data_IF_901088976566
#
_entry.id   IF_901088976566
#
_cell.length_a   1.000
_cell.length_b   1.000
_cell.length_c   1.000
_cell.angle_alpha   90.00
_cell.angle_beta   90.00
_cell.angle_gamma   90.00
#
_symmetry.space_group_name_H-M   'P 1'
#
loop_
_entity.id
_entity.type
_entity.pdbx_description
1 polymer ?
#
# COMPACT_ATOMS: atom_id res chain seq x y z
CA UNK A 9 -11.01 -15.61 -29.25
CA UNK A 10 -10.79 -13.54 -32.44
CA UNK A 11 -14.29 -12.09 -32.83
CA UNK A 12 -13.64 -8.47 -31.87
CA UNK A 13 -10.01 -8.41 -32.99
CA UNK A 14 -9.53 -4.65 -33.23
CA UNK A 15 -10.14 -3.98 -29.58
CA UNK A 16 -12.81 -1.46 -30.67
CA UNK A 17 -16.49 -1.39 -29.72
CA UNK A 18 -18.38 -3.34 -32.38
CA UNK A 19 -21.46 -1.45 -31.19
CA UNK A 20 -23.22 -4.69 -30.72
CA UNK A 21 -20.08 -3.96 -28.76
CA UNK A 22 -22.32 -4.40 -25.71
CA UNK A 23 -22.25 -8.02 -26.86
CA UNK A 24 -18.50 -8.46 -26.38
CA UNK A 25 -18.62 -7.58 -22.68
CA UNK A 26 -21.94 -9.39 -22.34
CA UNK A 27 -20.62 -12.58 -23.93
CA UNK A 28 -17.66 -12.64 -21.53
CA UNK A 29 -19.95 -12.22 -18.53
CA UNK A 30 -22.25 -15.05 -19.64
CA UNK A 31 -19.26 -17.36 -20.10
CA UNK A 32 -17.82 -16.52 -16.68
CA UNK A 33 -21.02 -16.43 -14.62
CA UNK A 34 -22.04 -19.76 -16.15
CA UNK A 35 -18.49 -20.76 -17.08
CA UNK A 36 -19.53 -24.12 -15.64
CA UNK A 37 -17.92 -25.50 -18.80
CA UNK A 38 -14.48 -27.08 -19.20
CA UNK A 39 -12.12 -24.35 -20.39
CA UNK A 40 -9.24 -26.84 -20.19
CA UNK A 41 -9.84 -28.52 -23.55
CA UNK A 42 -7.86 -27.21 -26.53
CA UNK A 43 -6.17 -30.35 -28.00
CA UNK A 44 -2.72 -29.15 -28.80
CA UNK A 45 -0.13 -30.41 -26.31
CA UNK A 46 3.23 -28.92 -26.05
CA UNK A 47 5.87 -26.76 -27.47
CA UNK A 48 9.31 -25.43 -28.37
CA UNK A 49 11.48 -22.32 -28.63
CA UNK A 50 11.49 -18.91 -30.31
CA UNK A 51 12.63 -15.56 -28.91
CA UNK A 52 13.54 -12.48 -26.89
CA UNK A 53 14.21 -9.93 -24.16
CA UNK A 54 14.51 -6.57 -25.88
CA UNK A 55 16.64 -8.58 -27.98
CA UNK A 56 18.84 -11.68 -28.16
CA UNK A 57 18.03 -15.12 -29.54
CA UNK A 58 16.61 -18.46 -28.41
CA UNK A 59 15.33 -22.03 -28.19
CA UNK A 60 14.60 -23.12 -24.62
CA UNK A 61 12.26 -25.72 -23.15
CA UNK A 62 11.20 -27.85 -20.18
CA UNK A 63 9.88 -31.28 -19.23
CA UNK A 64 8.22 -30.72 -15.86
CA UNK A 65 9.93 -32.87 -13.10
CA UNK A 66 9.16 -35.88 -10.88
CA UNK A 67 5.78 -35.32 -9.22
CA UNK A 68 5.26 -38.72 -7.60
CA UNK A 69 4.25 -38.99 -3.94
CA UNK A 70 6.51 -40.10 -1.09
CA UNK A 71 5.47 -40.87 2.49
CA UNK A 72 5.99 -38.00 4.93
CA UNK A 73 8.65 -38.48 7.62
CA UNK A 74 10.67 -36.72 10.32
CA UNK A 75 8.46 -33.71 11.04
CA UNK A 76 7.75 -33.12 14.73
CA UNK A 77 10.31 -30.94 16.50
CA UNK A 78 8.93 -30.88 20.05
CA UNK A 79 11.28 -32.75 22.39
CA UNK A 80 9.75 -31.65 25.69
CA UNK A 81 9.03 -27.93 25.29
CA UNK A 82 8.54 -27.21 21.59
CA UNK A 83 10.42 -27.08 18.29
CA UNK A 84 13.76 -28.88 18.08
CA UNK A 85 17.28 -27.77 17.15
CA UNK A 86 16.92 -28.61 13.46
CA UNK A 87 14.21 -26.27 12.17
CA UNK A 88 12.20 -27.31 9.11
CA UNK A 89 11.54 -25.05 6.12
CA UNK A 90 8.57 -22.68 6.23
CA UNK A 91 6.39 -24.72 3.87
CA UNK A 92 5.27 -28.35 3.72
CA UNK A 93 6.12 -31.73 2.17
CA UNK A 94 4.55 -32.92 -1.07
CA UNK A 95 3.19 -36.47 -0.90
CA UNK A 96 -0.47 -37.20 -1.66
CA UNK A 97 -1.55 -39.59 1.10
CA UNK A 98 -2.24 -37.51 4.21
CA UNK A 99 -3.14 -39.13 7.54
CA UNK A 100 -3.94 -38.68 11.14
CA UNK A 101 -4.59 -41.69 13.27
CA UNK A 102 -5.04 -41.38 17.04
CA UNK A 103 -8.08 -40.69 19.21
CA UNK A 104 -10.29 -37.61 19.46
CA UNK A 105 -7.46 -35.46 20.82
CA UNK A 106 -5.17 -38.03 22.46
CA UNK A 107 -2.81 -35.21 21.50
CA UNK A 108 0.66 -35.02 19.95
CA UNK A 109 0.27 -37.16 16.83
CA UNK A 110 -3.28 -35.91 16.26
CA UNK A 111 -2.17 -32.34 16.97
CA UNK A 112 0.68 -32.58 14.46
CA UNK A 113 -1.68 -33.88 11.76
CA UNK A 114 -4.11 -31.02 12.37
CA UNK A 115 -1.32 -28.45 12.09
CA UNK A 116 -0.13 -29.93 8.79
CA UNK A 117 -3.65 -29.81 7.36
CA UNK A 118 -4.03 -26.16 8.34
CA UNK A 119 -0.75 -25.23 6.67
CA UNK A 120 -1.76 -26.99 3.45
CA UNK A 121 -5.11 -25.19 3.39
CA UNK A 122 -3.59 -21.77 4.03
CA UNK A 123 -1.27 -22.56 1.13
CA UNK A 124 -3.77 -21.49 -1.53
CA UNK A 125 -6.38 -18.84 -0.72
CA UNK A 126 -5.61 -16.78 -3.83
CA UNK A 127 -8.57 -14.39 -3.75
CA UNK A 128 -12.10 -14.95 -5.06
CA UNK A 129 -11.38 -16.26 -8.56
CA UNK A 130 -9.64 -18.77 -6.63
CA UNK A 131 -7.95 -20.29 -9.77
CA UNK A 132 -10.38 -20.37 -12.69
CA UNK A 133 -10.82 -16.59 -12.66
CA UNK A 134 -7.06 -16.05 -12.69
CA UNK A 135 -6.63 -18.44 -15.61
CA UNK A 136 -9.28 -16.61 -17.63
CA UNK A 137 -7.57 -13.27 -17.04
CA UNK A 138 -4.21 -14.65 -18.16
CA UNK A 139 -5.72 -15.99 -21.38
CA UNK A 140 -7.34 -12.63 -22.14
CA UNK A 141 -4.03 -10.82 -21.62
CA UNK A 142 -2.24 -13.18 -24.01
CA UNK A 143 -4.92 -12.71 -26.68
CA UNK A 144 -4.66 -8.93 -26.39
CA UNK A 145 -0.86 -8.84 -26.27
CA UNK A 146 -0.37 -11.19 -29.23
CA UNK A 147 -4.00 -11.26 -30.36
CA UNK A 148 -3.12 -14.68 -31.77
CA UNK A 149 -5.32 -17.77 -31.51
CA UNK A 150 -2.90 -20.56 -30.59
CA UNK A 151 -0.93 -22.11 -27.73
CA UNK A 152 2.01 -20.23 -26.23
CA UNK A 153 4.54 -21.36 -23.62
CA UNK A 154 1.48 -21.23 -21.37
CA UNK A 155 -0.85 -23.71 -23.07
CA UNK A 156 1.40 -26.57 -21.97
CA UNK A 157 1.87 -25.11 -18.48
CA UNK A 158 -1.89 -24.79 -18.02
CA UNK A 159 -2.23 -28.44 -19.02
CA UNK A 160 -0.26 -29.41 -15.92
CA UNK A 161 -3.71 -30.00 -14.44
CA UNK A 162 -4.88 -33.47 -15.46
CA UNK A 163 -8.32 -33.97 -17.00
CA UNK A 164 -10.34 -35.21 -14.03
CA UNK A 165 -13.20 -32.70 -13.90
CA UNK A 166 -11.97 -30.32 -11.20
CA UNK A 167 -9.07 -30.94 -8.82
CA UNK A 168 -7.11 -28.10 -7.56
CA UNK A 169 -10.79 -28.81 -6.93
CA UNK A 170 -12.71 -25.64 -6.05
CA UNK A 171 -14.03 -24.60 -2.64
CA UNK A 172 -17.50 -23.08 -2.30
CA UNK A 173 -19.20 -20.86 0.28
CA UNK A 174 -19.91 -22.97 3.36
CA UNK A 175 -16.77 -24.77 2.17
CA UNK A 176 -13.62 -23.77 4.05
CA UNK A 177 -11.11 -26.38 2.87
CA UNK A 178 -9.36 -25.54 -0.41
CA UNK A 179 -9.84 -29.22 -1.22
CA UNK A 180 -7.35 -31.21 -2.98
CA UNK A 181 -8.74 -34.05 -5.03
CA UNK A 182 -7.43 -36.37 -2.31
CA UNK A 183 -5.64 -38.60 -4.82
CA UNK A 184 -3.92 -36.19 -7.21
CA UNK A 185 -0.66 -34.37 -6.68
CA UNK A 186 -0.02 -32.39 -3.56
CA UNK A 187 -0.51 -29.22 -1.52
CA UNK A 188 2.36 -27.84 -3.61
CA UNK A 189 0.29 -28.03 -6.80
CA UNK A 190 -2.68 -26.37 -5.11
CA UNK A 191 -1.28 -22.93 -4.31
CA UNK A 192 1.55 -23.43 -6.80
CA UNK A 193 -0.89 -22.86 -9.67
CA UNK A 194 -2.01 -19.52 -8.23
CA UNK A 195 1.58 -18.31 -7.88
CA UNK A 196 2.40 -19.46 -11.41
CA UNK A 197 -0.62 -17.62 -12.81
CA UNK A 198 0.34 -14.36 -11.11
CA UNK A 199 3.84 -14.58 -12.59
CA UNK A 200 2.44 -15.62 -15.97
CA UNK A 201 0.26 -12.50 -16.09
CA UNK A 202 3.51 -10.72 -16.93
CA UNK A 203 4.08 -12.53 -20.23
CA UNK A 204 2.78 -9.43 -22.02
CA UNK A 205 4.96 -6.80 -20.34
CA UNK A 206 8.59 -7.93 -20.11
CA UNK A 207 9.08 -11.55 -21.18
CA UNK A 208 9.56 -13.39 -24.48
CA UNK A 209 10.52 -17.01 -23.82
CA UNK A 210 7.57 -18.24 -21.75
CA UNK A 211 9.77 -21.12 -20.61
CA UNK A 212 12.72 -19.71 -18.67
CA UNK A 213 11.11 -17.87 -15.76
CA UNK A 214 8.38 -20.51 -15.59
CA UNK A 215 10.85 -23.36 -16.08
CA UNK A 216 13.11 -22.07 -13.31
CA UNK A 217 10.15 -21.95 -10.92
CA UNK A 218 9.13 -25.52 -11.76
CA UNK A 219 12.69 -26.79 -11.28
CA UNK A 220 12.79 -25.25 -7.80
CA UNK A 221 9.54 -27.05 -6.98
CA UNK A 222 11.71 -29.68 -5.28
CA UNK A 223 11.55 -28.12 -1.82
CA UNK A 224 8.76 -26.18 -0.11
CA UNK A 225 10.02 -22.60 -0.34
CA UNK A 226 13.41 -22.42 -2.06
CA UNK A 227 14.02 -18.67 -1.95
CA UNK A 228 17.24 -18.84 0.08
CA UNK A 229 19.41 -18.41 -3.02
CA UNK A 230 16.68 -16.75 -5.09
CA UNK A 231 17.12 -13.40 -3.35
CA UNK A 232 20.89 -13.48 -3.81
CA UNK A 233 21.49 -13.32 -7.56
CA UNK A 234 18.26 -11.39 -8.13
CA UNK A 235 20.07 -8.07 -8.59
CA UNK A 236 23.40 -9.88 -8.94
CA UNK A 237 23.07 -9.38 -12.70
CA UNK A 238 23.04 -5.67 -11.88
CA UNK A 239 26.79 -5.52 -11.27
CA UNK A 240 28.36 -5.63 -14.73
CA UNK A 241 30.41 -3.47 -17.09
CA UNK A 242 30.51 -3.55 -20.89
CA UNK A 243 30.79 -0.93 -23.64
CA UNK A 244 32.44 2.31 -22.53
CA UNK A 245 29.21 4.32 -22.64
CA UNK A 246 27.09 5.96 -19.94
CA UNK A 247 24.73 8.07 -22.04
CA UNK A 248 23.11 10.15 -19.31
CA UNK A 249 21.40 13.51 -18.81
CA UNK A 250 19.58 15.70 -16.28
CA UNK A 251 20.41 16.36 -12.63
CA UNK A 252 18.15 19.20 -11.49
CA UNK A 253 17.86 19.60 -7.72
CA UNK A 254 14.39 21.03 -8.33
CA UNK A 255 13.35 18.20 -10.65
CA UNK A 256 14.08 19.57 -14.13
CA UNK A 257 15.74 18.67 -17.44
CA UNK A 258 18.95 19.67 -19.21
CA UNK A 259 20.01 16.93 -21.64
CA UNK A 260 23.71 16.61 -22.46
CA UNK A 261 26.88 15.33 -20.77
CA UNK A 262 28.84 12.09 -21.14
CA UNK A 263 28.88 9.46 -18.40
CA UNK A 264 31.36 7.56 -16.24
CA UNK A 265 31.50 3.88 -15.29
CA UNK A 266 32.62 2.23 -12.05
CA UNK A 267 35.70 1.75 -9.87
CA UNK A 268 36.66 2.54 -6.27
CA UNK A 269 37.51 -0.86 -4.78
CA UNK A 270 34.04 -2.32 -5.36
CA UNK A 271 35.97 -5.09 -7.11
CA UNK A 272 36.40 -8.40 -5.29
CA UNK A 273 33.08 -10.04 -6.20
CA UNK A 274 34.76 -13.06 -7.78
CA UNK A 275 32.67 -16.08 -6.79
CA UNK A 276 29.60 -18.11 -7.74
CA UNK A 277 28.11 -21.59 -8.08
CA UNK A 278 25.37 -23.79 -6.62
CA UNK A 279 22.92 -21.14 -7.82
CA UNK A 280 20.13 -22.29 -10.13
CA UNK A 281 20.03 -25.36 -12.37
CA UNK A 282 20.65 -22.93 -15.23
CA UNK A 283 22.13 -19.44 -15.59
CA UNK A 284 22.29 -19.09 -19.38
CA UNK A 285 20.66 -15.76 -18.57
CA UNK A 286 24.09 -14.13 -18.33
CA UNK A 287 25.02 -13.08 -21.87
CA UNK A 288 28.04 -11.32 -20.37
CA UNK A 289 27.76 -9.34 -23.60
CA UNK A 290 25.23 -6.55 -22.99
CA UNK A 291 25.07 -2.95 -24.22
CA UNK A 292 23.97 0.47 -22.99
CA UNK A 293 20.65 2.06 -22.01
CA UNK A 294 17.68 -0.05 -20.93
CA UNK A 295 19.64 -3.14 -19.87
CA UNK A 296 17.45 -6.19 -19.29
CA UNK A 297 19.84 -6.72 -16.39
CA UNK A 298 17.48 -4.72 -14.18
CA UNK A 299 14.59 -6.94 -15.29
CA UNK A 300 16.81 -10.00 -15.76
CA UNK A 301 15.81 -11.07 -12.25
CA UNK A 302 12.21 -10.05 -11.58
CA UNK A 303 11.10 -13.47 -12.81
CA UNK A 304 13.39 -14.80 -10.09
CA UNK A 305 10.77 -13.71 -7.55
CA UNK A 306 7.03 -14.37 -7.47
CA UNK A 307 4.63 -12.09 -5.60
CA UNK A 308 2.43 -13.80 -3.01
CA UNK A 309 2.22 -14.79 0.66
CA UNK A 310 5.24 -17.07 1.09
CA UNK A 311 4.32 -17.82 4.71
CA UNK A 312 2.21 -20.82 5.67
CA UNK A 313 3.84 -22.14 8.85
CA UNK A 314 1.91 -20.64 11.77
CA UNK A 315 4.38 -19.86 14.56
CA UNK A 316 7.11 -22.32 13.58
CA UNK A 317 7.81 -20.15 10.54
CA UNK A 318 7.45 -16.98 12.61
CA UNK A 319 9.38 -18.39 15.56
CA UNK A 320 12.50 -18.18 13.40
CA UNK A 321 11.97 -14.44 13.02
CA UNK A 322 12.00 -12.47 16.28
CA UNK A 323 13.30 -13.89 19.52
CA UNK A 324 15.66 -16.84 19.50
CA UNK A 325 17.92 -13.81 19.93
CA UNK A 326 20.52 -11.70 18.13
CA UNK A 327 23.98 -12.80 17.02
CA UNK A 328 26.57 -10.08 16.41
CA UNK A 329 30.32 -9.48 16.55
CA UNK A 330 32.04 -7.56 19.35
CA UNK A 331 30.25 -8.24 22.64
CA UNK A 332 28.03 -5.50 24.06
CA UNK A 333 30.12 -3.44 26.49
CA UNK A 334 28.10 -1.23 28.83
CA UNK A 335 29.10 0.91 31.81
CA UNK A 336 26.96 2.43 34.56
CA UNK A 337 27.79 5.96 35.71
CA UNK A 338 25.61 5.70 38.82
CA UNK A 339 22.71 8.01 38.00
CA UNK A 340 19.58 7.68 40.14
CA UNK A 341 18.12 9.61 37.44
CA UNK A 342 21.21 8.81 35.15
CA UNK A 343 25.00 9.12 35.15
CA UNK A 344 26.96 9.88 31.98
CA UNK A 345 28.03 6.49 30.64
CA UNK A 346 30.39 7.96 28.03
CA UNK A 347 33.38 5.78 27.15
CA UNK A 348 33.73 5.26 23.40
CA UNK A 349 31.15 5.76 20.65
CA UNK A 350 29.68 8.11 23.25
CA UNK A 351 31.80 11.09 22.21
CA UNK A 352 29.91 11.66 18.96
CA UNK A 353 26.43 10.57 20.05
CA UNK A 354 27.01 12.10 23.48
CA UNK A 355 27.77 15.52 21.98
CA UNK A 356 24.82 15.43 19.58
CA UNK A 357 22.34 14.30 22.23
CA UNK A 358 23.76 16.74 24.78
CA UNK A 359 23.37 19.70 22.43
CA UNK A 360 19.84 18.68 21.46
CA UNK A 361 18.83 18.03 25.07
CA UNK A 362 20.33 21.38 26.04
CA UNK A 363 18.13 23.39 23.68
CA UNK A 364 15.19 21.08 24.41
CA UNK A 365 11.96 22.56 25.77
CA UNK A 366 8.55 20.91 26.11
CA UNK A 367 6.09 19.22 28.47
CA UNK A 368 2.30 19.14 28.82
CA UNK A 369 -0.31 17.12 30.72
CA UNK A 370 -2.26 14.18 29.02
CA UNK A 371 -1.74 13.07 25.38
CA UNK A 372 -5.27 12.12 24.25
CA UNK A 373 -3.38 11.90 20.96
CA UNK A 374 -0.93 9.59 22.72
CA UNK A 375 -3.65 7.68 24.56
CA UNK A 376 -6.37 7.28 21.93
CA UNK A 377 -3.78 7.29 19.21
CA UNK A 378 -7.30 5.76 19.40
CA UNK A 379 -6.82 2.13 20.75
CA UNK A 380 -8.00 1.82 17.09
CA UNK A 381 -5.96 -0.72 15.04
CA UNK A 382 -6.24 -3.48 17.70
CA UNK A 383 -6.44 -4.74 21.37
CA UNK A 384 -7.65 -4.71 25.01
CA UNK A 385 -8.06 -8.25 24.14
CA UNK A 386 -6.93 -10.59 26.86
CA UNK A 387 -7.55 -7.17 28.54
CA UNK A 388 -10.98 -6.76 26.96
CA UNK A 389 -11.95 -10.23 28.17
CA UNK A 390 -10.37 -10.08 31.61
CA UNK A 391 -12.60 -7.02 31.94
CA UNK A 392 -15.63 -8.74 30.44
CA UNK A 393 -15.23 -11.27 33.28
CA UNK A 394 -16.38 -8.58 35.74
CA UNK A 395 -19.59 -8.29 33.65
CA UNK A 396 -20.10 -4.77 33.03
CA UNK A 397 -22.54 -3.28 30.48
CA UNK A 398 -22.93 -4.21 26.75
CA UNK A 399 -21.11 -3.67 23.67
CA UNK A 400 -17.54 -3.18 24.64
CA UNK A 401 -15.90 -3.63 21.09
CA UNK A 402 -12.76 -5.20 22.62
CA UNK A 403 -11.50 -2.43 20.55
CA UNK A 404 -10.24 1.08 21.38
CA UNK A 405 -9.01 3.11 24.19
CA UNK A 406 -12.45 3.98 22.34
CA UNK A 407 -12.22 3.52 26.20
CA UNK A 408 -15.62 2.14 27.07
CA UNK A 409 -13.24 0.33 29.57
CA UNK A 410 -10.28 2.38 30.79
CA UNK A 411 -10.78 5.38 33.07
CA UNK A 412 -11.24 4.30 36.62
CA UNK A 413 -7.50 4.95 36.37
CA UNK A 414 -5.01 7.24 37.84
CA UNK A 415 -1.96 6.81 40.08
CA UNK A 416 -2.77 3.56 41.89
CA UNK A 417 -2.29 1.64 38.64
CA UNK A 418 1.12 0.06 39.17
CA UNK A 419 1.36 -3.59 38.34
CA UNK A 420 -1.03 -4.95 35.67
CA UNK A 421 1.92 -4.40 33.28
CA UNK A 422 2.58 -8.10 33.92
CA UNK A 423 0.04 -8.80 31.18
CA UNK A 424 0.63 -10.64 27.90
CA UNK A 425 1.26 -9.20 24.43
CA UNK A 426 -0.10 -10.78 21.25
CA UNK A 427 1.88 -11.07 18.02
CA UNK A 428 0.44 -10.15 14.62
CA UNK A 429 1.96 -11.62 11.46
CA UNK A 430 2.25 -10.15 7.97
CA UNK A 431 3.10 -12.35 4.98
CA UNK A 432 5.45 -10.48 2.66
CA UNK A 433 6.31 -11.55 -0.89
CA UNK A 434 9.88 -12.84 -1.05
CA UNK A 435 11.18 -12.40 2.50
CA UNK A 436 10.62 -13.47 6.11
CA UNK A 437 7.25 -12.73 7.70
CA UNK A 438 7.03 -9.42 9.55
CA UNK A 439 6.09 -9.97 13.20
CA UNK A 440 3.73 -7.27 14.45
CA UNK A 441 3.80 -6.68 18.21
CA UNK A 442 1.42 -3.74 18.60
CA UNK A 443 1.00 -2.72 22.24
CA UNK A 444 -2.38 -2.13 23.88
CA UNK A 445 -3.81 0.99 25.53
CA UNK A 446 -1.51 0.53 28.53
CA UNK A 447 1.32 -0.40 26.17
CA UNK A 448 1.16 2.37 23.56
CA UNK A 449 0.38 4.83 26.36
CA UNK A 450 2.74 3.04 28.75
CA UNK A 451 5.55 5.04 27.14
CA UNK A 452 7.65 7.93 26.66
CA UNK A 453 5.31 9.86 24.47
CA UNK A 454 8.43 12.02 24.36
CA UNK A 455 9.80 8.59 23.78
CA UNK A 456 8.42 8.63 20.29
CA UNK A 457 9.30 12.28 20.57
CA UNK A 458 12.30 11.07 18.57
CA UNK A 459 10.56 13.06 15.83
CA UNK A 460 11.78 16.32 17.36
CA UNK A 461 15.17 15.11 16.14
CA UNK A 462 13.98 15.99 12.64
CA UNK A 463 16.25 19.01 13.07
CA UNK A 464 19.24 16.79 13.84
CA UNK A 465 19.00 14.54 10.79
CA UNK A 466 16.71 13.67 7.88
CA UNK A 467 14.16 11.01 8.81
CA UNK A 474 10.93 10.73 -4.40
CA UNK A 475 12.48 14.24 -3.88
CA UNK A 476 15.13 12.24 -2.03
CA UNK A 477 15.81 10.04 -5.06
CA UNK A 478 16.27 13.10 -7.27
CA UNK A 479 18.74 14.63 -4.81
CA UNK A 480 20.79 11.43 -4.72
CA UNK A 481 20.99 11.38 -8.52
CA UNK A 482 21.85 15.08 -8.75
CA UNK A 483 24.99 14.86 -6.62
CA UNK A 484 26.14 12.01 -8.86
CA UNK A 485 26.91 13.75 -12.16
CA UNK A 486 29.22 16.37 -10.65
CA UNK A 487 32.59 15.07 -9.47
CA UNK A 488 32.39 11.27 -9.68
CA UNK A 489 30.24 10.31 -6.70
CA UNK A 490 30.41 7.03 -4.76
CA UNK A 491 27.32 5.99 -2.81
CA UNK A 492 26.60 2.79 -0.88
CA UNK A 493 23.13 1.26 -0.63
CA UNK A 494 21.97 -1.65 1.54
CA UNK A 495 23.48 -0.64 4.88
CA UNK A 496 21.00 -2.27 7.27
CA UNK A 497 20.75 -3.25 10.93
CA UNK A 498 19.32 -6.74 10.45
CA UNK A 499 18.18 -7.96 13.86
CA UNK A 500 18.28 -4.37 15.12
CA UNK A 501 15.88 -5.27 17.93
CA UNK A 502 18.00 -8.32 18.78
CA UNK A 503 21.16 -6.20 18.96
CA UNK A 504 19.35 -3.74 21.24
CA UNK A 505 19.73 -6.03 24.26
CA UNK A 506 19.73 -3.65 27.23
CA UNK A 507 22.87 -1.88 28.09
CA UNK A 508 22.18 -0.58 24.61
CA UNK A 509 19.99 2.35 23.56
CA UNK A 510 16.78 1.97 25.57
CA UNK A 511 18.80 2.41 28.77
CA UNK A 512 20.42 5.62 27.51
CA UNK A 513 17.50 7.38 25.82
CA UNK A 514 15.73 8.83 28.86
CA UNK A 515 15.66 12.52 29.79
CA UNK A 516 13.51 15.65 30.07
CA UNK A 517 13.88 16.10 33.83
CA UNK A 518 14.75 19.79 33.54
CA UNK A 519 11.57 20.85 31.76
CA UNK A 520 9.33 18.00 32.91
CA UNK A 521 8.89 19.63 36.32
CA UNK A 522 5.10 19.35 36.07
CA UNK A 523 3.13 16.33 37.27
CA UNK A 524 3.39 14.37 40.52
CA UNK A 525 6.03 14.10 43.04
CA UNK A 526 7.75 17.11 44.44
CA UNK A 527 11.17 16.07 45.73
CA UNK A 528 12.01 12.52 46.82
CA UNK A 529 14.65 10.37 48.50
CA UNK A 530 17.78 10.55 46.34
CA UNK A 531 20.94 8.49 46.87
CA UNK A 532 24.27 8.04 45.09
CA UNK A 533 25.81 11.36 44.73
CA UNK A 534 29.19 9.56 45.43
CA UNK A 535 29.92 10.45 49.06
CA UNK A 536 27.16 7.98 49.91
CA UNK A 537 24.69 8.54 52.75
CA UNK A 538 21.27 9.75 51.59
CA UNK A 539 19.70 13.13 50.84
CA UNK A 540 16.62 14.78 49.33
CA UNK A 541 16.73 15.12 45.54
CA UNK A 542 14.19 17.18 43.61
CA UNK A 543 12.34 15.12 41.00
CA UNK A 544 10.88 16.14 37.64
CA UNK A 545 9.95 12.82 36.02
CA UNK A 546 8.54 9.29 36.22
CA UNK A 547 8.31 7.91 32.62
CA UNK A 548 11.70 6.91 31.22
CA UNK A 549 13.90 6.54 34.30
CA UNK A 550 11.73 5.53 37.25
CA UNK A 551 9.44 3.04 35.50
CA UNK A 552 10.27 2.16 31.90
CA UNK A 553 13.85 1.59 33.05
CA UNK A 554 12.76 -1.19 35.41
CA UNK A 555 10.40 -2.51 32.73
CA UNK A 556 13.65 -3.67 31.12
CA UNK A 557 13.50 -6.93 33.08
CA UNK A 558 9.85 -7.69 32.31
CA UNK A 559 10.78 -7.67 28.62
CA UNK A 560 10.44 -11.42 28.05
CA UNK A 561 8.75 -11.62 24.81
CA UNK A 562 5.63 -13.56 24.20
CA UNK A 563 2.52 -15.63 24.93
CA UNK A 564 0.44 -17.52 22.37
CA UNK A 565 -1.02 -20.95 21.59
CA UNK A 566 -0.29 -24.05 19.51
CA UNK A 567 0.23 -27.39 21.24
CA UNK A 568 1.04 -26.48 24.90
CA UNK A 569 2.66 -22.98 25.14
CA UNK A 570 4.01 -20.27 22.89
CA UNK A 571 6.05 -18.78 25.70
CA UNK A 572 9.74 -17.93 25.34
CA UNK A 573 12.06 -15.59 27.25
CA UNK A 574 14.52 -13.56 25.20
CA UNK A 575 15.29 -10.09 23.83
CA UNK A 576 13.71 -7.99 21.09
CA UNK A 577 12.11 -4.61 20.37
CA UNK A 578 8.31 -4.71 20.24
CA UNK A 579 6.33 -2.68 17.70
CA UNK A 580 4.28 -1.13 20.51
CA UNK A 581 4.75 2.62 20.97
CA UNK A 582 7.71 0.89 19.03
CA UNK A 583 9.94 4.05 19.10
CA UNK A 584 11.45 6.55 16.72
CA UNK A 585 14.13 3.91 16.41
CA UNK A 586 17.14 4.34 14.16
CA UNK A 587 17.36 7.72 15.88
CA UNK A 588 19.82 6.45 18.48
CA UNK A 589 21.57 4.61 15.65
CA UNK A 590 21.75 7.65 13.38
CA UNK A 591 23.39 9.65 16.16
CA UNK A 592 25.89 6.90 16.96
CA UNK A 593 27.10 6.64 13.36
CA UNK A 594 27.52 10.42 13.54
CA UNK A 595 29.99 10.18 16.43
CA UNK A 596 33.28 9.69 14.60
CA UNK A 597 34.03 12.79 12.50
CA UNK A 598 36.30 11.02 15.25
CA UNK A 599 37.66 14.55 14.86
CA UNK A 600 40.17 13.30 12.29
CA UNK A 601 41.33 15.24 9.23
CA UNK A 602 38.27 14.34 7.16
CA UNK A 603 34.73 15.44 6.31
CA UNK A 604 31.80 15.03 3.93
CA UNK A 605 28.80 12.90 4.89
CA UNK A 606 25.28 14.12 4.14
CA UNK A 607 22.63 12.93 6.60
CA UNK A 608 19.27 11.45 5.62
CA UNK A 609 17.41 8.18 5.09
CA UNK A 610 13.83 6.88 5.16
CA UNK A 611 13.58 4.11 7.75
CA UNK A 612 16.45 2.16 6.19
CA UNK A 613 20.09 3.26 6.24
CA UNK A 614 20.77 6.08 3.78
CA UNK A 615 24.39 7.17 3.37
CA UNK A 616 25.30 10.35 1.49
CA UNK A 617 29.09 10.11 1.35
CA UNK A 618 31.05 12.08 -1.26
CA UNK A 619 34.04 14.33 -1.93
CA UNK A 620 36.45 11.64 -3.10
CA UNK A 621 36.87 9.75 0.11
CA UNK A 622 40.34 8.22 0.67
CA UNK A 623 39.89 10.22 3.88
CA UNK A 624 36.12 9.77 4.02
CA UNK A 625 37.15 6.11 3.87
CA UNK A 626 36.70 5.92 7.65
CA UNK A 627 33.44 4.15 6.82
CA UNK A 628 35.40 0.94 7.40
CA UNK A 629 35.86 1.90 11.05
CA UNK A 630 32.15 2.69 11.40
CA UNK A 631 31.27 -0.73 9.99
CA UNK A 632 33.66 -2.46 12.39
CA UNK A 633 32.27 -0.82 15.53
CA UNK A 634 28.51 -0.53 16.07
CA UNK A 635 27.62 -2.96 18.85
CA UNK A 636 24.80 -4.43 16.77
CA UNK A 637 25.33 -6.45 13.59
CA UNK A 638 25.32 -4.32 10.44
CA UNK A 639 24.74 -5.79 6.98
CA UNK A 640 26.60 -3.62 4.47
CA UNK A 641 25.83 -3.99 0.76
CA UNK A 642 29.26 -3.44 -0.80
CA UNK A 643 30.33 -0.36 -2.76
CA UNK A 644 29.40 1.81 -5.74
CA UNK A 645 29.39 3.65 -9.10
CA UNK A 646 25.59 4.53 -8.88
CA UNK A 647 24.01 2.09 -6.42
CA UNK A 648 21.00 2.31 -4.10
CA UNK A 649 18.45 0.23 -2.20
CA UNK A 650 15.85 2.11 -0.13
CA UNK A 651 12.20 2.01 -1.04
CA UNK A 652 12.76 2.88 -4.88
CA UNK A 653 15.26 1.36 -7.31
CA UNK A 654 18.24 0.86 -9.32
CA UNK A 655 18.28 4.64 -9.78
CA UNK A 656 21.75 4.34 -11.30
CA UNK A 657 20.68 7.06 -13.78
CA UNK A 658 17.24 5.47 -14.06
CA UNK A 659 14.64 3.87 -11.78
CA UNK A 660 14.26 0.09 -11.90
CA UNK A 661 11.70 -2.50 -10.81
CA UNK A 662 8.86 -4.42 -9.41
CA UNK A 663 6.95 -7.40 -10.80
CA UNK A 664 9.45 -8.77 -8.11
CA UNK A 665 7.59 -7.06 -5.27
CA UNK A 666 4.12 -6.62 -6.77
CA UNK A 667 2.42 -9.78 -5.50
CA UNK A 668 -0.66 -8.72 -7.47
CA UNK A 707 -19.32 -1.88 -3.96
CA UNK A 708 -15.98 -2.22 -2.17
CA UNK A 709 -14.58 -4.14 -5.14
CA UNK A 710 -15.61 -1.36 -7.53
CA UNK A 711 -13.84 1.47 -5.70
CA UNK A 712 -10.91 -0.96 -5.58
CA UNK A 713 -10.04 -2.17 -9.08
CA UNK A 714 -6.52 -2.89 -7.83
CA UNK A 715 -4.50 -1.90 -10.89
CA UNK A 716 -2.64 1.24 -9.81
CA UNK A 717 0.44 -0.84 -8.98
CA UNK A 718 0.92 -1.50 -12.69
CA UNK A 719 -0.08 1.89 -14.12
CA UNK A 720 3.45 3.29 -14.11
CA UNK A 721 4.93 -0.03 -15.24
CA UNK A 722 4.73 -1.55 -18.73
CA UNK A 723 1.73 -0.62 -20.86
CA UNK A 724 -0.74 -3.48 -21.31
CA UNK A 725 -2.62 -3.72 -18.02
CA UNK A 726 -5.65 -1.77 -19.23
CA UNK A 727 -7.03 -4.79 -21.07
CA UNK A 728 -6.00 -7.23 -18.34
CA UNK A 729 -7.49 -4.97 -15.66
CA UNK A 730 -10.83 -4.86 -17.48
CA UNK A 731 -11.03 -8.65 -17.81
CA UNK A 732 -10.47 -8.96 -14.06
CA UNK A 733 -14.18 -9.72 -14.45
CA UNK A 734 -15.32 -10.46 -10.96
CA UNK A 735 -18.85 -8.98 -10.28
CA UNK A 736 -20.69 -12.27 -10.73
CA UNK A 737 -21.93 -12.57 -7.27
CA UNK A 738 -23.18 -9.76 -4.92
CA UNK A 739 -26.70 -10.17 -3.17
CA UNK A 740 -28.87 -12.51 -1.23
CA UNK A 741 -32.33 -11.28 -0.10
CA UNK A 742 -35.92 -9.82 0.69
CA UNK A 743 -36.95 -12.40 3.23
CA UNK A 744 -39.54 -14.11 0.83
CA UNK A 745 -41.39 -13.26 -2.33
CA UNK A 746 -42.48 -12.30 -5.82
CA UNK A 747 -39.95 -14.83 -6.95
CA UNK A 748 -42.28 -13.61 -9.63
CA UNK A 749 -41.13 -10.26 -8.71
CA UNK A 750 -37.63 -11.09 -9.83
CA UNK A 751 -38.77 -11.87 -13.37
CA UNK A 752 -40.86 -8.70 -13.48
CA UNK A 753 -37.90 -6.61 -12.34
CA UNK A 754 -35.24 -8.38 -14.73
CA UNK A 755 -36.48 -7.53 -18.15
CA UNK A 756 -34.08 -4.88 -16.46
CA UNK A 761 -30.39 -11.13 -13.91
CA UNK A 762 -30.43 -14.38 -11.94
CA UNK A 763 -32.11 -17.24 -9.79
CA UNK A 764 -33.22 -18.55 -6.40
CA UNK A 765 -36.00 -19.24 -3.98
CA UNK A 766 -35.62 -22.61 -2.35
CA UNK A 767 -36.76 -22.87 1.09
CA UNK A 768 -35.75 -19.39 2.40
CA UNK A 769 -34.26 -16.56 0.04
CA UNK A 770 -31.77 -15.86 -2.75
CA UNK A 771 -30.72 -12.86 -4.51
CA UNK A 772 -27.79 -12.90 -6.85
CA UNK A 773 -26.87 -9.25 -7.74
CA UNK A 774 -26.40 -8.97 -11.34
CA UNK A 775 -23.68 -6.23 -11.64
CA UNK A 776 -23.40 -5.47 -15.18
CA UNK A 777 -21.96 -2.15 -13.81
CA UNK A 778 -18.76 -1.73 -16.16
CA UNK A 779 -19.96 1.87 -15.91
CA UNK A 780 -17.85 2.24 -12.76
CA UNK A 781 -14.93 2.81 -15.13
CA UNK A 782 -12.33 4.57 -13.11
CA UNK A 783 -10.41 2.96 -16.04
CA UNK A 784 -10.52 3.53 -19.71
CA UNK A 785 -11.78 2.16 -23.19
CA UNK A 786 -12.97 1.97 -26.66
CA UNK A 787 -16.09 1.53 -28.79
CA UNK A 788 -16.91 4.71 -30.60
CA UNK A 789 -20.43 4.01 -31.59
CA UNK A 790 -22.88 4.58 -34.24
CA UNK A 791 -22.20 6.63 -37.52
CA UNK A 792 -18.73 8.02 -36.77
CA UNK A 793 -16.04 6.05 -34.81
CA UNK A 794 -14.18 7.41 -31.58
CA UNK A 795 -11.52 8.51 -28.98
CA UNK A 796 -8.55 6.90 -27.51
CA UNK A 797 -8.44 5.04 -24.12
CA UNK A 798 -5.91 6.54 -21.71
CA UNK A 799 -3.95 5.61 -18.58
CA UNK A 800 -3.20 9.10 -17.44
CA UNK A 801 -6.37 10.84 -16.26
CA UNK A 802 -9.73 9.78 -14.82
CA UNK A 803 -12.23 11.20 -12.33
CA UNK A 804 -15.89 12.23 -12.47
CA UNK A 805 -16.20 12.23 -16.26
CA UNK A 806 -17.52 12.60 -19.68
CA UNK A 807 -19.11 9.47 -18.06
CA UNK A 808 -22.26 10.86 -19.69
CA UNK A 809 -20.93 13.46 -22.12
CA UNK A 810 -17.60 11.86 -23.00
CA UNK A 811 -19.00 8.36 -23.53
CA UNK A 812 -21.63 9.70 -25.93
CA UNK A 813 -19.62 12.71 -27.10
CA UNK A 814 -19.40 10.75 -30.35
CA UNK A 815 -23.11 9.92 -30.41
CA UNK A 816 -23.85 12.98 -32.54
CA UNK A 817 -21.90 16.24 -32.88
CA UNK A 818 -24.84 18.65 -32.73
CA UNK A 819 -23.90 22.33 -32.88
CA UNK A 820 -27.30 22.76 -34.53
CA UNK A 821 -28.45 24.17 -31.19
CA UNK A 822 -26.87 22.12 -28.40
CA UNK A 823 -30.16 20.81 -27.02
CA UNK A 824 -27.82 18.70 -24.88
CA UNK A 825 -30.72 16.83 -26.32
CA UNK A 826 -31.43 13.29 -25.74
CA UNK A 827 -29.90 10.07 -27.08
CA UNK A 828 -31.71 6.89 -28.09
CA UNK A 829 -30.59 3.32 -28.78
CA UNK A 830 -29.87 0.73 -26.09
CA UNK A 831 -26.52 1.12 -24.33
CA UNK A 832 -27.90 4.26 -22.70
CA UNK A 833 -31.20 2.68 -21.64
CA UNK A 834 -29.46 -0.41 -20.27
CA UNK A 835 -26.84 1.76 -18.57
CA UNK A 836 -29.51 3.88 -16.89
CA UNK A 837 -31.04 0.78 -15.29
CA UNK A 838 -27.65 -0.30 -13.95
CA UNK A 839 -27.00 3.13 -12.44
CA UNK A 840 -30.36 3.09 -10.67
CA UNK A 841 -29.70 -0.37 -9.23
CA UNK A 842 -26.31 0.73 -7.89
CA UNK A 843 -27.83 3.77 -6.20
CA UNK A 844 -30.48 1.65 -4.49
CA UNK A 845 -27.82 -0.79 -3.28
CA UNK A 846 -26.16 -0.74 0.16
CA UNK A 847 -27.01 2.44 1.82
CA UNK A 848 -30.24 0.62 2.99
CA UNK A 849 -28.31 -2.16 4.72
CA UNK A 850 -25.89 0.31 6.29
CA UNK A 851 -28.76 2.39 7.66
CA UNK A 852 -30.42 -0.68 9.18
CA UNK A 853 -27.17 -1.70 10.89
CA UNK A 854 -26.75 1.77 12.38
CA UNK A 855 -30.29 1.73 13.78
CA UNK A 856 -29.73 -1.67 15.38
CA UNK A 857 -26.56 -0.43 17.07
CA UNK A 858 -28.23 2.72 18.38
CA UNK A 859 -31.18 0.79 19.82
CA UNK A 860 -28.73 -1.69 21.33
CA UNK A 861 -26.46 0.99 22.80
CA UNK A 862 -27.92 4.32 22.93
CA UNK A 863 -26.91 6.92 25.47
CA UNK A 864 -25.54 5.80 28.83
CA UNK A 865 -22.43 4.34 27.21
CA UNK A 866 -21.83 7.60 25.36
CA UNK A 867 -22.11 9.65 28.55
CA UNK A 868 -19.42 7.51 30.18
CA UNK A 869 -17.15 7.72 27.14
CA UNK A 870 -17.22 11.52 27.04
CA UNK A 871 -15.97 11.26 30.62
CA UNK A 872 -12.37 10.85 29.50
CA UNK A 873 -12.39 14.61 30.04
CA UNK A 874 -8.62 14.90 29.65
CA UNK A 875 -7.22 18.43 29.95
CA UNK A 876 -8.69 21.71 28.71
CA UNK A 877 -12.41 22.66 29.51
CA UNK A 878 -14.84 22.15 26.82
CA UNK A 879 -13.81 19.57 24.21
CA UNK A 880 -15.84 22.27 22.45
CA UNK A 881 -18.63 19.65 21.86
CA UNK A 882 -18.85 23.45 21.72
CA UNK A 883 -15.78 23.62 19.48
CA UNK A 884 -17.74 23.15 16.26
CA UNK A 885 -20.09 20.21 16.82
CA UNK A 886 -22.41 22.18 19.10
CA UNK A 887 -22.03 25.96 18.90
CA UNK A 888 -19.63 26.35 15.98
CA UNK A 889 -21.72 23.82 14.06
CA UNK A 890 -25.22 25.10 14.85
CA UNK A 891 -23.91 28.66 14.54
CA UNK A 892 -21.81 28.68 11.37
CA UNK A 893 -22.74 29.99 7.93
CA UNK A 894 -21.39 27.97 5.00
CA UNK A 895 -22.90 24.56 4.85
CA UNK A 896 -20.76 21.51 5.75
CA UNK A 897 -22.94 19.21 7.86
CA UNK A 898 -21.48 15.72 8.20
CA UNK A 899 -17.95 14.30 8.01
CA UNK A 900 -15.85 15.17 11.05
CA UNK A 901 -15.09 18.71 12.30
CA UNK A 902 -14.66 18.75 16.07
CA UNK A 903 -12.51 16.97 18.65
CA UNK A 904 -15.87 16.71 20.41
CA UNK A 905 -18.37 15.25 17.94
CA UNK A 906 -16.16 14.14 15.05
CA UNK A 907 -13.56 12.81 17.48
CA UNK A 908 -16.20 10.60 19.09
CA UNK A 909 -17.06 9.17 15.67
CA UNK A 910 -14.01 6.98 16.27
CA UNK A 911 -16.45 4.10 16.78
CA UNK A 912 -14.62 2.67 13.77
CA UNK A 913 -13.88 -0.32 16.00
CA UNK A 914 -17.47 -1.40 15.33
CA UNK A 915 -16.23 -2.45 11.89
CA UNK A 916 -16.81 -5.97 13.21
CA UNK A 917 -18.46 -8.77 11.23
CA UNK A 918 -22.26 -8.79 11.17
CA UNK A 919 -25.03 -10.24 9.01
CA UNK A 920 -27.90 -10.52 11.49
CA UNK A 921 -31.63 -9.85 11.27
CA UNK A 922 -32.18 -6.32 10.45
CA UNK A 923 -33.64 -9.11 8.29
CA UNK A 924 -36.28 -6.42 8.73
CA UNK A 925 -33.87 -3.76 7.48
CA UNK A 926 -33.08 -5.84 4.39
CA UNK A 927 -36.76 -6.62 3.82
CA UNK A 928 -37.71 -2.96 4.19
CA UNK A 929 -35.04 -1.96 1.67
CA UNK A 930 -36.32 -4.54 -0.81
CA UNK A 931 -39.87 -3.23 -0.46
CA UNK A 932 -38.69 0.33 -1.06
CA UNK A 933 -36.95 -0.77 -4.26
CA UNK A 934 -40.01 -2.63 -5.54
CA UNK A 935 -42.43 0.19 -4.74
CA UNK A 936 -39.91 2.78 -5.93
CA UNK A 937 -39.05 0.68 -8.99
CA UNK A 938 -39.73 3.63 -11.30
CA UNK A 939 -41.62 2.52 -14.40
CA UNK A 940 -38.53 3.77 -16.23
CA UNK A 941 -35.05 5.12 -15.51
CA UNK A 942 -34.31 8.47 -17.16
CA UNK A 943 -31.16 10.60 -17.21
CA UNK A 944 -30.73 13.39 -14.65
CA UNK A 945 -28.25 16.07 -13.58
CA UNK A 946 -29.49 19.58 -13.86
CA UNK A 947 -25.83 19.98 -14.79
CA UNK A 948 -24.40 19.75 -18.30
CA UNK A 949 -20.67 20.50 -19.48
CA UNK A 950 -20.84 19.35 -23.11
CA UNK A 951 -17.18 19.40 -23.67
CA UNK A 952 -16.90 20.21 -27.50
CA UNK A 953 -13.10 20.46 -28.05
CA UNK A 954 -11.05 20.32 -31.45
CA UNK A 955 -8.98 20.61 -34.42
CA UNK A 956 -6.02 21.67 -36.51
CA UNK A 957 -2.70 21.84 -38.35
CA UNK A 958 0.86 21.46 -36.92
CA UNK A 959 3.40 21.90 -34.38
CA UNK A 960 5.07 22.39 -30.89
CA UNK A 961 7.55 22.45 -28.17
CA UNK A 962 8.99 19.50 -26.27
CA UNK A 963 11.51 21.73 -24.51
CA UNK A 964 13.60 19.21 -22.57
CA UNK A 965 15.90 17.64 -25.16
CA UNK A 966 18.11 15.74 -22.71
CA UNK A 967 16.13 12.51 -22.96
CA UNK A 968 18.30 10.64 -25.46
CA UNK A 969 18.44 7.15 -23.95
CA UNK A 970 16.40 4.36 -22.37
CA UNK A 971 15.27 6.74 -19.62
CA UNK A 972 12.50 6.15 -17.08
CA UNK A 973 9.09 5.14 -18.43
CA UNK A 974 10.44 2.41 -20.70
CA UNK A 975 10.26 4.38 -23.95
CA UNK A 976 12.29 6.30 -26.53
CA UNK A 977 12.00 10.00 -25.71
CA UNK A 978 8.42 11.27 -26.00
CA UNK A 979 6.69 12.61 -22.89
CA UNK A 980 4.72 15.62 -21.64
CA UNK A 981 7.50 16.87 -19.36
CA UNK A 985 8.75 22.69 -9.26
CA UNK A 986 8.24 25.47 -6.71
CA UNK A 987 4.53 24.63 -6.51
CA UNK A 988 5.39 20.97 -5.94
CA UNK A 989 7.50 21.82 -2.89
CA UNK A 990 4.72 24.00 -1.48
CA UNK A 991 2.15 21.24 -1.97
CA UNK A 992 4.35 18.72 -0.16
CA UNK A 993 4.82 21.10 2.78
CA UNK A 994 1.06 21.64 3.07
CA UNK A 995 0.48 17.89 3.19
CA UNK A 996 3.19 17.39 5.82
CA UNK A 997 1.72 19.69 8.47
CA UNK A 998 -1.53 17.72 8.62
CA UNK A 999 -3.44 15.95 11.38
CA UNK A 1000 -2.37 12.74 9.64
CA UNK A 1001 1.00 11.39 8.51
CA UNK A 1002 2.12 8.36 6.50
CA UNK A 1003 0.61 6.33 3.66
CA UNK A 1004 0.26 8.82 0.81
CA UNK A 1005 0.01 11.98 -1.08
CA UNK A 1006 -3.53 11.97 0.59
CA UNK A 1007 -5.27 14.16 -2.09
CA UNK A 1008 -8.89 14.30 -1.21
CA UNK A 1009 -9.36 15.70 2.29
CA UNK A 1010 -12.53 17.70 2.95
CA UNK A 1011 -10.76 19.87 5.52
CA UNK A 1012 -8.90 21.98 2.97
CA UNK A 1013 -11.92 22.08 0.66
CA UNK A 1014 -14.08 23.71 3.34
CA UNK A 1015 -11.47 26.41 3.97
CA UNK A 1016 -11.11 27.21 0.27
CA UNK A 1017 -14.88 27.26 -0.20
CA UNK A 1018 -15.39 29.37 2.92
CA UNK A 1019 -13.15 32.13 1.57
CA UNK A 1020 -15.42 32.31 -1.47
CA UNK A 1021 -18.61 32.19 0.60
CA UNK A 1022 -17.31 35.13 2.64
CA UNK A 1023 -16.86 33.69 6.14
CA UNK A 1024 -13.10 33.75 6.70
CA UNK A 1025 -13.46 33.87 10.49
CA UNK A 1026 -15.09 30.48 9.93
CA UNK A 1027 -11.63 29.09 9.18
CA UNK A 1028 -10.50 29.79 12.74
CA UNK A 1029 -13.47 27.88 14.16
CA UNK A 1030 -12.82 24.91 11.87
CA UNK A 1031 -9.16 24.77 12.91
CA UNK A 1032 -7.37 25.29 16.23
CA UNK A 1033 -3.52 26.02 15.89
CA UNK A 1034 -2.72 24.71 12.47
CA UNK A 1035 -3.79 28.31 11.65
CA UNK A 1036 -0.49 28.75 9.80
CA UNK A 1037 -1.00 25.59 7.74
CA UNK A 1038 -4.50 26.69 6.72
CA UNK A 1039 -3.20 30.15 5.79
CA UNK A 1040 -0.34 28.65 3.77
CA UNK A 1041 -2.70 26.40 1.80
CA UNK A 1042 -5.07 29.29 1.06
CA UNK A 1043 -2.08 31.13 -0.41
CA UNK A 1044 -0.74 28.42 -2.72
CA UNK A 1045 -3.02 29.52 -5.55
CA UNK A 1046 -6.73 28.70 -5.75
CA UNK A 1047 -5.78 31.19 -8.68
CA UNK A 1048 -5.30 28.31 -11.12
CA UNK A 1049 -6.66 25.60 -8.81
CA UNK A 1050 -9.97 27.45 -8.73
CA UNK A 1051 -11.06 24.33 -10.61
CA UNK A 1052 -13.16 23.69 -7.50
CA UNK A 1053 -15.62 25.77 -9.52
CA UNK A 1054 -15.97 23.42 -12.49
CA UNK A 1055 -16.20 20.03 -10.78
CA UNK A 1056 -13.85 17.42 -12.23
CA UNK A 1057 -11.46 17.19 -9.28
CA UNK A 1058 -7.92 16.81 -10.59
CA UNK A 1059 -7.12 13.09 -10.84
CA UNK A 1060 -4.89 12.01 -7.95
CA UNK A 1061 -2.72 9.53 -9.85
CA UNK A 1062 0.99 8.69 -9.75
CA UNK A 1063 3.32 10.71 -11.98
CA UNK A 1064 6.66 12.06 -12.27
CA UNK A 1065 3.35 13.61 -13.45
CA UNK A 1066 3.44 17.41 -13.40
CA UNK A 1067 -0.24 18.39 -14.10
CA UNK A 1068 -0.40 21.45 -11.78
CA UNK A 1069 -1.99 24.80 -12.94
CA UNK A 1070 0.71 26.64 -14.89
CA UNK A 1071 1.80 23.50 -16.73
CA UNK A 1072 -1.83 22.44 -17.18
CA UNK A 1073 -2.75 25.83 -18.66
CA UNK A 1074 0.16 25.66 -21.11
CA UNK A 1075 -0.89 22.18 -22.24
CA UNK A 1076 -4.46 23.35 -22.82
CA UNK A 1077 -3.33 26.30 -24.94
CA UNK A 1078 -1.59 23.81 -27.23
CA UNK A 1079 -4.89 23.12 -29.00
CA UNK A 1080 -7.06 26.18 -28.37
CA UNK A 1081 -10.26 27.97 -27.73
CA UNK A 1082 -10.68 31.66 -28.67
CA UNK A 1083 -11.66 34.53 -26.38
CA UNK A 1084 -15.40 34.71 -25.75
CA UNK A 1085 -15.37 33.74 -22.07
CA UNK A 1086 -15.91 36.99 -20.16
CA UNK A 1087 -15.37 36.35 -16.45
CA UNK A 1088 -16.60 33.11 -15.15
CA UNK A 1089 -12.89 33.85 -15.09
CA UNK A 1090 -13.36 30.43 -13.49
CA UNK A 1091 -15.14 29.07 -16.57
CA UNK A 1092 -12.09 29.78 -18.74
CA UNK A 1093 -9.88 27.89 -16.29
CA UNK A 1094 -12.22 24.89 -16.32
CA UNK A 1095 -12.19 24.82 -20.12
CA UNK A 1096 -8.38 24.92 -20.19
CA UNK A 1097 -8.15 22.02 -17.73
CA UNK A 1098 -10.53 19.93 -19.84
CA UNK A 1099 -8.48 20.57 -22.98
CA UNK A 1100 -5.28 19.46 -21.25
CA UNK A 1101 -6.92 16.25 -20.03
CA UNK A 1102 -8.15 15.41 -23.53
CA UNK A 1103 -4.67 15.94 -24.97
CA UNK A 1104 -3.10 13.67 -22.35
CA UNK A 1105 -5.60 10.90 -23.08
CA UNK A 1106 -4.85 11.09 -26.81
CA UNK A 1107 -1.10 10.93 -26.17
CA UNK A 1108 -1.69 8.99 -29.55
CA UNK A 1109 -1.44 12.13 -31.32
CA UNK A 1110 1.04 13.76 -33.81
CA UNK A 1111 1.80 17.45 -33.83
CA UNK A 1112 -1.11 19.87 -32.88
CA UNK A 1113 -2.91 23.20 -32.95
CA UNK A 1114 -6.38 22.34 -31.44
CA UNK A 1115 -8.89 24.68 -32.62
CA UNK A 1116 -11.81 24.53 -30.12
CA UNK A 1117 -15.14 25.63 -31.21
CA UNK A 1118 -17.91 26.11 -28.79
CA UNK A 1119 -21.45 24.89 -28.39
CA UNK A 1120 -23.96 27.65 -28.07
CA UNK A 1121 -24.80 26.29 -24.43
CA UNK A 1122 -21.32 26.96 -23.25
CA UNK A 1123 -21.64 30.70 -23.23
CA UNK A 1124 -24.99 30.03 -21.55
CA UNK A 1125 -23.27 27.93 -18.89
CA UNK A 1126 -20.76 30.71 -18.26
CA UNK A 1127 -23.58 33.23 -17.91
#
# INVERSE_FOLDING_TARGET
MLPNTKLHNTIFSETRKFTRESFKEIEHLTARLANDRVARHDFLFNTSIALISDYSGEDSNGNQLQATITIPNEIINPKEYDPSDYPLAEDESFFKQGHKYDYLVTFRAGSLTNTYEPKTKMYKLHAALDKLMHVKQRKSRFADLWRELCAVIASLDVWYQTTNYPLRTYVKLLFHKGDEFPFYESPSQDRIIFNDKSVASILPTFVYTCCQVGTAIMSGILTHVESIVAMNHFLHCAKDSYIDEKLKIKGIGRSWYQEALHNVGQATVPVWSQFNEVIGHRTKSTSEPHFVLSTFISLRAKRAELLYPEFNAYINRAIQLSKTQNDVANYYAACRAMTNDGTFLATLTELSLDAAVFPRIEQHLVTRPAVLMSNTRHESLKQKYTNGVGSIAQSYLSSFTDEIAKRVNGIHHDEAWLNFLTTSSPGRKLTEIEKLEVGGDVAAWSNSRIVMQAVFAREYRTPERIFKSLKAPIKLVERQQSDRRQRAISGLDNDRLFLSFMPYTIGKQIYELNDNAAQGKQAGSAFVIGEMLYWTSQRNVLLSSIDVAGMDASVTTNTKDIYNTFVLDVASKCTVPRFGPYYAKNVEVFEAGKRQSQVRYVNAAWQACALEAANSQTSTSYESEIFGQVKNAEGTYPSGRADTSTHHTVLLQGLVRGNELKRASDGKNSCLATIKILGDDIMEIFQGSESNTYDHAVSNASILNESGFATTAELSQNSIVLLQQLVVNGTFWGFADRISLWTREDTKDIGRLNLAMMELNALIDDLVFRVRRPEGLKMLGFFCGAICLRRFTLSVDNKLYDSTYNNLSKYMTLIKYDKNPDFDSTLMSLILPLAWLFMPRGGEYPAYPFERRDGTFTEDESMFTARGAYKRRLLYDVSNIREMIQQNSMALDDELLHEYGFTGALLLIDLNILDLIDEVKKEDISPVKVSELATSLEQLGKLGEREKSRRAASDLKVRGHALSNDIVYGYGLQEKIQKSAMATKETTVQSKRVSSRLHDVIVAKTRDYKISTIPADALHLHEFEVEDVTVDLLPHAKHTSYSSLAYNMSFGSDGWFAFALLGGLDRSANLLRLDVASIRGNYHKFSYDDPVFKQGYKIYKSDATLLNDFFTAISAGPKEQGILLRAFAYYSLYGNVEYHYVLSPRQLFFLSDNPVSAERLVRIPPKYYVSTQCRALYNIFSYLHILRSIANNRGKRLKMVLHPGLIAYVRGTSQGAILPEADNV
#
